data_IF_374168157550
#
_entry.id   IF_374168157550
#
_cell.length_a   1.000
_cell.length_b   1.000
_cell.length_c   1.000
_cell.angle_alpha   90.00
_cell.angle_beta   90.00
_cell.angle_gamma   90.00
#
_symmetry.space_group_name_H-M   'P 1'
#
loop_
_entity.id
_entity.type
_entity.pdbx_description
1 polymer ?
#
# COMPACT_ATOMS: atom_id res chain seq x y z
N UNK A 1 -6.82 -24.56 -2.72
CA UNK A 1 -8.45 -24.33 -3.09
C UNK A 1 -9.01 -25.40 -2.45
N UNK A 2 -10.02 -24.98 -1.66
CA UNK A 2 -11.44 -25.38 -0.82
C UNK A 2 -11.71 -27.21 -1.92
N UNK A 3 -11.41 -28.16 -0.45
CA UNK A 3 -11.26 -29.34 -1.10
C UNK A 3 -13.49 -29.78 -1.44
N UNK A 4 -13.73 -29.42 -2.55
CA UNK A 4 -15.38 -30.25 -2.32
C UNK A 4 -15.85 -31.58 -2.51
N UNK A 5 -17.00 -31.85 -2.97
CA UNK A 5 -17.22 -33.22 -2.95
C UNK A 5 -17.07 -34.23 -4.28
N UNK A 6 -17.14 -32.75 -4.69
CA UNK A 6 -16.33 -33.58 -6.46
C UNK A 6 -14.72 -33.82 -6.78
N UNK A 7 -14.26 -33.56 -5.93
CA UNK A 7 -12.67 -33.20 -6.02
C UNK A 7 -12.40 -35.12 -5.08
N UNK A 8 -12.92 -35.25 -3.75
CA UNK A 8 -12.97 -36.45 -2.89
C UNK A 8 -13.60 -37.33 -3.88
N UNK A 9 -14.18 -37.47 -4.39
CA UNK A 9 -14.88 -38.55 -5.30
C UNK A 9 -14.32 -38.72 -6.57
N UNK A 10 -13.45 -37.82 -6.93
CA UNK A 10 -12.52 -38.02 -8.42
C UNK A 10 -11.22 -38.56 -7.80
N UNK A 11 -10.70 -39.04 -6.60
CA UNK A 11 -9.37 -39.41 -5.91
C UNK A 11 -9.50 -40.63 -6.47
N UNK A 12 -8.80 -41.40 -7.08
CA UNK A 12 -8.67 -42.50 -7.24
C UNK A 12 -8.11 -43.65 -6.33
N UNK A 13 -7.23 -43.15 -5.75
CA UNK A 13 -6.88 -43.80 -4.44
C UNK A 13 -8.11 -44.20 -3.54
N UNK A 14 -9.18 -43.51 -3.61
CA UNK A 14 -10.10 -43.44 -2.21
C UNK A 14 -11.42 -44.57 -3.50
N UNK A 15 -11.09 -44.47 -4.57
CA UNK A 15 -11.85 -46.18 -5.54
C UNK A 15 -13.90 -45.46 -4.91
N UNK A 16 -13.89 -44.12 -4.48
CA UNK A 16 -15.58 -43.85 -4.19
C UNK A 16 -16.35 -43.88 -5.24
N UNK A 17 -17.68 -44.29 -4.91
CA UNK A 17 -18.11 -44.30 -6.24
C UNK A 17 -19.62 -43.40 -5.59
N UNK A 18 -19.76 -42.43 -6.52
CA UNK A 18 -21.37 -41.70 -5.98
C UNK A 18 -22.67 -42.86 -6.57
N UNK A 19 -23.28 -42.89 -5.62
CA UNK A 19 -24.91 -43.32 -5.99
C UNK A 19 -26.27 -42.72 -5.68
N UNK A 20 -26.86 -42.85 -6.04
CA UNK A 20 -28.50 -41.83 -6.55
C UNK A 20 -28.12 -41.20 -7.52
N UNK A 21 -29.63 -40.39 -7.56
CA UNK A 21 -29.65 -39.50 -8.62
C UNK A 21 -28.88 -38.13 -7.68
N UNK A 22 -28.66 -37.77 -6.80
CA UNK A 22 -28.51 -36.48 -6.15
C UNK A 22 -26.87 -36.19 -6.83
N UNK A 23 -26.46 -34.47 -7.15
CA UNK A 23 -25.57 -34.53 -7.59
C UNK A 23 -24.28 -33.61 -6.67
N UNK A 24 -23.68 -34.10 -6.77
CA UNK A 24 -22.37 -33.37 -5.61
C UNK A 24 -22.53 -31.87 -5.77
N UNK A 25 -22.29 -31.34 -4.76
CA UNK A 25 -22.27 -29.88 -4.84
C UNK A 25 -20.94 -28.71 -4.54
N UNK A 26 -21.07 -28.28 -5.35
CA UNK A 26 -19.27 -27.23 -5.20
C UNK A 26 -19.25 -26.88 -3.84
N UNK A 27 -19.84 -26.98 -2.77
CA UNK A 27 -19.71 -26.57 -1.71
C UNK A 27 -18.55 -27.02 -0.59
N UNK A 28 -17.35 -26.18 -0.09
CA UNK A 28 -16.13 -26.30 0.48
C UNK A 28 -16.66 -27.44 1.37
N UNK A 29 -15.72 -28.66 1.93
CA UNK A 29 -16.10 -29.82 2.65
C UNK A 29 -15.21 -29.08 3.99
N UNK A 30 -15.82 -29.00 5.16
CA UNK A 30 -15.24 -28.58 6.31
C UNK A 30 -14.90 -29.45 6.96
N UNK A 31 -15.13 -30.79 6.73
CA UNK A 31 -14.63 -31.91 7.83
C UNK A 31 -15.37 -33.00 7.49
N UNK A 32 -14.95 -34.54 7.88
CA UNK A 32 -15.44 -35.87 7.69
C UNK A 32 -15.68 -36.50 8.95
N UNK A 33 -16.87 -36.36 9.34
CA UNK A 33 -17.30 -37.03 10.69
C UNK A 33 -17.54 -38.81 10.26
N UNK A 34 -17.27 -39.22 11.47
CA UNK A 34 -17.43 -40.58 11.27
C UNK A 34 -18.41 -41.31 12.20
N UNK A 35 -19.36 -41.54 12.22
CA UNK A 35 -20.42 -41.83 12.80
C UNK A 35 -21.78 -43.13 12.88
N UNK A 36 -21.70 -44.04 13.98
CA UNK A 36 -22.70 -45.08 13.96
C UNK A 36 -23.70 -44.77 14.67
N UNK A 37 -24.30 -43.06 14.80
CA UNK A 37 -25.38 -43.00 15.63
C UNK A 37 -26.48 -43.05 14.91
N UNK A 38 -27.48 -43.20 15.89
CA UNK A 38 -28.92 -43.19 14.93
C UNK A 38 -29.16 -41.78 14.73
N UNK A 39 -28.70 -40.84 15.28
CA UNK A 39 -28.87 -39.23 15.98
C UNK A 39 -28.06 -38.43 15.73
N UNK A 40 -26.69 -38.30 14.64
CA UNK A 40 -25.47 -37.52 14.89
C UNK A 40 -25.93 -35.97 15.08
N UNK A 41 -26.67 -35.62 15.22
CA UNK A 41 -27.34 -33.91 15.23
C UNK A 41 -26.32 -33.36 16.74
N UNK A 42 -26.44 -33.29 17.52
CA UNK A 42 -25.87 -33.31 18.49
C UNK A 42 -23.98 -33.07 18.32
N UNK A 43 -23.66 -33.90 17.32
CA UNK A 43 -22.24 -33.65 17.01
C UNK A 43 -21.30 -33.26 15.44
N UNK A 44 -22.74 -32.93 14.47
CA UNK A 44 -22.80 -31.92 13.53
C UNK A 44 -22.43 -30.60 13.91
N UNK A 45 -21.73 -29.89 12.89
CA UNK A 45 -21.64 -28.44 12.84
C UNK A 45 -22.34 -27.59 11.34
N UNK A 46 -22.45 -28.45 10.39
CA UNK A 46 -23.21 -28.43 9.17
C UNK A 46 -21.68 -28.28 7.97
N UNK A 47 -21.87 -28.31 6.64
CA UNK A 47 -20.46 -28.59 5.47
C UNK A 47 -19.83 -30.09 5.84
N UNK A 48 -20.09 -30.91 6.20
CA UNK A 48 -19.54 -32.15 6.92
C UNK A 48 -19.80 -33.03 6.06
N UNK A 49 -18.80 -33.93 5.77
CA UNK A 49 -19.19 -35.35 5.07
C UNK A 49 -19.51 -36.48 6.02
N UNK A 50 -20.28 -36.98 6.28
CA UNK A 50 -20.73 -38.45 7.37
C UNK A 50 -20.53 -39.66 6.86
N UNK A 51 -19.53 -40.28 6.99
CA UNK A 51 -19.20 -41.60 7.17
C UNK A 51 -19.86 -42.24 8.11
N UNK A 52 -20.42 -43.52 7.72
CA UNK A 52 -21.19 -44.53 8.68
C UNK A 52 -20.97 -46.40 7.49
N UNK A 53 -21.25 -47.11 8.69
CA UNK A 53 -21.20 -48.44 8.24
C UNK A 53 -22.73 -48.98 8.57
N UNK A 54 -23.58 -48.30 8.95
CA UNK A 54 -25.43 -48.04 8.80
C UNK A 54 -25.69 -49.27 9.70
N UNK A 55 -24.27 -49.88 10.83
CA UNK A 55 -24.51 -51.19 12.05
C UNK A 55 -25.67 -50.78 12.70
N UNK A 56 -26.27 -49.63 12.79
CA UNK A 56 -27.58 -48.91 13.74
C UNK A 56 -29.02 -48.72 12.91
N UNK A 57 -28.51 -49.26 11.50
CA UNK A 57 -29.54 -48.49 10.45
C UNK A 57 -30.08 -49.84 9.83
N UNK A 58 -30.83 -50.98 10.98
CA UNK A 58 -31.02 -52.27 10.73
C UNK A 58 -32.67 -52.17 10.05
N UNK A 59 -33.42 -50.92 10.21
CA UNK A 59 -34.69 -51.18 9.61
C UNK A 59 -35.10 -50.10 8.63
N UNK A 60 -35.83 -50.00 7.44
CA UNK A 60 -36.16 -48.75 6.81
C UNK A 60 -36.54 -47.52 7.26
N UNK A 61 -37.43 -47.87 8.14
CA UNK A 61 -37.59 -46.49 9.03
C UNK A 61 -36.43 -45.74 9.99
N UNK A 62 -35.37 -46.78 10.65
CA UNK A 62 -34.14 -46.27 11.15
C UNK A 62 -33.45 -45.58 10.12
N UNK A 63 -33.33 -45.99 8.40
CA UNK A 63 -32.60 -45.73 7.82
C UNK A 63 -32.99 -44.36 7.22
N UNK A 64 -34.32 -44.02 6.69
CA UNK A 64 -34.88 -42.97 6.21
C UNK A 64 -34.88 -42.00 7.56
N UNK A 65 -34.79 -41.72 9.06
CA UNK A 65 -34.79 -41.04 9.98
C UNK A 65 -33.37 -40.49 10.09
N UNK A 66 -32.16 -41.51 9.79
CA UNK A 66 -30.95 -41.01 9.79
C UNK A 66 -30.57 -39.64 8.81
N UNK A 67 -31.01 -40.34 7.57
CA UNK A 67 -30.82 -39.39 6.42
C UNK A 67 -31.07 -38.34 6.67
N UNK A 68 -32.86 -38.17 7.23
CA UNK A 68 -33.16 -36.55 7.36
C UNK A 68 -32.95 -36.02 8.52
N UNK A 69 -32.23 -36.59 9.47
CA UNK A 69 -31.22 -35.81 10.56
C UNK A 69 -29.83 -35.85 10.33
N UNK A 70 -29.34 -35.93 9.18
CA UNK A 70 -27.90 -35.52 8.80
C UNK A 70 -27.89 -34.56 7.92
N UNK A 71 -29.19 -34.49 6.71
CA UNK A 71 -29.96 -33.55 6.22
C UNK A 71 -29.84 -32.06 7.34
N UNK A 72 -30.86 -32.31 8.30
CA UNK A 72 -31.45 -31.28 9.04
C UNK A 72 -30.20 -30.68 9.92
N UNK A 73 -29.28 -31.39 9.77
CA UNK A 73 -27.75 -30.84 10.05
C UNK A 73 -26.80 -29.93 9.55
N UNK A 74 -27.06 -29.85 7.93
CA UNK A 74 -26.46 -29.78 6.90
C UNK A 74 -25.29 -30.14 6.35
N UNK A 75 -25.34 -31.49 6.65
CA UNK A 75 -24.36 -32.49 5.79
C UNK A 75 -24.23 -31.88 4.55
N UNK A 76 -22.99 -32.41 3.87
CA UNK A 76 -23.29 -32.22 2.02
C UNK A 76 -22.90 -33.81 1.70
N UNK A 77 -22.87 -34.49 2.11
CA UNK A 77 -22.95 -36.19 1.53
C UNK A 77 -23.20 -36.98 2.82
N UNK A 78 -23.40 -38.57 2.30
CA UNK A 78 -23.18 -39.45 3.41
C UNK A 78 -22.50 -40.47 2.04
N UNK A 79 -21.39 -40.61 3.01
CA UNK A 79 -20.70 -41.69 2.45
C UNK A 79 -21.01 -43.19 3.33
N UNK A 80 -21.12 -44.15 2.70
CA UNK A 80 -21.55 -45.54 3.14
C UNK A 80 -20.55 -46.32 3.03
N UNK A 81 -19.88 -46.98 3.93
CA UNK A 81 -19.03 -48.33 3.92
C UNK A 81 -19.53 -49.23 3.41
N UNK A 82 -19.39 -50.28 2.52
CA UNK A 82 -20.02 -51.41 2.02
C UNK A 82 -19.20 -52.43 2.39
N UNK A 83 -19.51 -54.18 2.90
CA UNK A 83 -18.71 -55.31 3.04
C UNK A 83 -18.75 -55.30 4.49
N UNK A 84 -19.64 -55.27 5.51
CA UNK A 84 -19.30 -55.05 6.44
C UNK A 84 -20.95 -55.61 7.03
N UNK A 85 -21.75 -54.21 7.58
CA UNK A 85 -23.18 -54.61 7.95
C UNK A 85 -23.66 -54.96 6.60
N UNK A 86 -23.45 -54.11 5.54
CA UNK A 86 -24.60 -54.17 4.45
C UNK A 86 -23.66 -54.60 2.88
N UNK A 87 -24.03 -55.12 1.90
CA UNK A 87 -23.31 -55.44 1.47
C UNK A 87 -23.57 -53.74 -0.29
N UNK A 88 -24.43 -53.69 0.06
CA UNK A 88 -24.84 -52.28 -0.63
C UNK A 88 -25.35 -51.44 0.44
N UNK A 89 -25.56 -50.16 -0.06
CA UNK A 89 -26.08 -48.57 0.02
C UNK A 89 -27.86 -49.59 0.03
N UNK A 90 -28.31 -49.25 1.51
CA UNK A 90 -29.86 -49.94 1.67
C UNK A 90 -30.34 -48.94 0.58
N UNK A 91 -31.69 -49.42 -0.05
CA UNK A 91 -32.31 -48.62 -0.92
C UNK A 91 -33.27 -47.52 -0.01
N UNK A 92 -33.97 -47.94 0.88
CA UNK A 92 -34.49 -46.99 1.97
C UNK A 92 -33.41 -45.68 2.25
N UNK A 93 -32.25 -46.01 2.56
CA UNK A 93 -31.45 -44.92 2.86
C UNK A 93 -31.28 -43.79 1.45
N UNK A 94 -31.11 -44.52 0.32
CA UNK A 94 -30.60 -44.23 -1.03
C UNK A 94 -32.01 -43.23 -0.96
N UNK A 95 -32.75 -43.42 -1.83
CA UNK A 95 -33.99 -43.20 -1.45
C UNK A 95 -34.56 -42.17 -1.40
N UNK A 96 -34.01 -41.29 0.23
CA UNK A 96 -34.63 -40.66 1.03
C UNK A 96 -33.84 -39.78 0.90
N UNK A 97 -32.03 -40.44 0.77
CA UNK A 97 -31.42 -39.01 0.25
C UNK A 97 -31.51 -38.39 -1.02
N UNK A 98 -31.81 -39.38 -2.34
CA UNK A 98 -32.58 -38.39 -3.47
C UNK A 98 -33.09 -37.72 -3.34
N UNK A 99 -34.62 -38.32 -2.61
CA UNK A 99 -35.47 -37.16 -1.85
C UNK A 99 -35.50 -36.02 -1.37
N UNK A 100 -34.39 -35.59 -0.83
CA UNK A 100 -33.76 -34.65 -0.17
C UNK A 100 -32.61 -34.03 -0.75
N UNK A 101 -32.40 -34.19 -2.13
CA UNK A 101 -31.21 -34.00 -2.84
C UNK A 101 -30.02 -34.23 -1.94
N UNK A 102 -29.83 -34.71 -1.32
CA UNK A 102 -28.46 -35.13 -0.35
C UNK A 102 -27.65 -36.18 -1.36
N UNK A 103 -26.29 -35.96 -1.56
CA UNK A 103 -25.70 -36.75 -2.00
C UNK A 103 -25.29 -37.75 -1.46
N UNK A 104 -25.42 -39.59 -2.26
CA UNK A 104 -24.62 -40.69 -0.78
C UNK A 104 -23.83 -41.04 -1.97
N UNK A 105 -22.67 -41.33 -1.58
CA UNK A 105 -21.48 -42.58 -2.06
C UNK A 105 -21.02 -43.67 -1.69
N UNK A 106 -21.11 -44.73 -2.36
CA UNK A 106 -19.96 -46.06 -1.80
C UNK A 106 -18.68 -45.60 -1.34
N UNK A 107 -18.68 -46.06 -0.21
CA UNK A 107 -16.98 -46.48 0.36
C UNK A 107 -16.91 -48.14 0.32
N UNK A 108 -15.83 -48.58 -1.00
CA UNK A 108 -15.21 -50.17 -0.94
C UNK A 108 -14.70 -50.10 0.65
N UNK A 109 -14.78 -51.71 0.45
CA UNK A 109 -14.42 -52.36 2.15
C UNK A 109 -13.25 -52.26 2.34
N UNK A 110 -11.92 -52.09 0.95
CA UNK A 110 -10.83 -51.87 0.99
C UNK A 110 -10.03 -50.39 1.18
N UNK A 111 -11.38 -49.77 1.82
CA UNK A 111 -10.86 -47.86 2.04
C UNK A 111 -11.22 -47.95 3.65
N UNK A 112 -10.08 -47.69 4.29
CA UNK A 112 -10.52 -47.58 6.07
C UNK A 112 -11.35 -45.64 6.06
N UNK A 113 -12.51 -45.37 6.55
CA UNK A 113 -13.20 -44.17 7.12
C UNK A 113 -11.57 -43.11 7.19
N UNK A 114 -10.88 -43.80 7.48
CA UNK A 114 -9.64 -42.80 7.95
C UNK A 114 -8.69 -42.52 6.72
N UNK A 115 -8.90 -42.71 5.74
CA UNK A 115 -8.11 -42.74 4.65
C UNK A 115 -9.16 -41.32 3.95
N UNK A 116 -10.44 -41.51 4.23
CA UNK A 116 -10.97 -40.39 3.27
C UNK A 116 -10.93 -39.17 3.97
N UNK A 117 -11.06 -39.38 5.68
CA UNK A 117 -10.50 -38.02 6.44
C UNK A 117 -9.34 -37.63 6.26
N UNK A 118 -8.35 -38.36 6.26
CA UNK A 118 -7.08 -37.51 6.13
C UNK A 118 -6.73 -37.40 4.63
N UNK A 119 -7.44 -37.49 3.98
CA UNK A 119 -7.87 -37.03 2.18
C UNK A 119 -8.47 -35.60 2.66
N UNK A 120 -9.12 -35.40 3.28
CA UNK A 120 -9.62 -34.08 3.41
C UNK A 120 -9.23 -32.83 4.50
N UNK A 121 -8.56 -33.81 5.38
CA UNK A 121 -7.60 -33.03 5.86
C UNK A 121 -6.56 -32.42 5.71
N UNK A 122 -5.50 -33.44 4.57
CA UNK A 122 -4.68 -32.75 4.48
C UNK A 122 -4.48 -31.48 3.58
N UNK A 123 -5.80 -31.96 2.06
CA UNK A 123 -6.17 -30.84 1.61
C UNK A 123 -6.69 -29.43 2.46
N UNK A 124 -7.35 -29.72 3.62
CA UNK A 124 -7.85 -28.68 4.06
C UNK A 124 -6.18 -28.08 4.65
N UNK A 125 -5.46 -28.82 5.21
CA UNK A 125 -4.36 -28.24 5.55
C UNK A 125 -3.25 -27.67 4.43
N UNK A 126 -3.19 -28.42 3.57
CA UNK A 126 -2.27 -27.75 2.11
C UNK A 126 -3.42 -26.03 1.94
N UNK A 127 -4.57 -25.80 1.73
CA UNK A 127 -5.14 -24.90 1.44
C UNK A 127 -4.57 -23.65 2.45
N UNK A 128 -4.73 -24.21 3.70
CA UNK A 128 -4.27 -23.00 4.63
C UNK A 128 -2.99 -22.48 4.75
N UNK A 129 -1.94 -23.61 4.27
CA UNK A 129 -0.53 -23.18 4.12
C UNK A 129 -0.40 -22.62 2.77
N UNK A 130 -0.75 -22.86 1.98
CA UNK A 130 -0.79 -22.27 0.72
C UNK A 130 -0.99 -20.29 0.78
N UNK A 131 -2.32 -20.30 1.29
CA UNK A 131 -2.60 -19.12 1.86
C UNK A 131 -1.63 -17.87 2.77
N UNK A 132 -0.90 -19.14 3.84
CA UNK A 132 0.37 -18.41 4.29
C UNK A 132 1.65 -18.09 3.93
N UNK A 133 1.82 -19.11 2.36
CA UNK A 133 2.98 -18.80 1.82
C UNK A 133 2.69 -17.72 0.93
N UNK A 134 1.80 -17.53 -0.28
CA UNK A 134 1.00 -16.18 -0.57
C UNK A 134 1.52 -14.82 0.12
N UNK A 135 0.76 -15.08 1.48
CA UNK A 135 1.21 -13.70 2.55
C UNK A 135 2.73 -13.84 2.55
N UNK A 136 3.71 -14.72 2.95
CA UNK A 136 5.12 -14.60 3.31
C UNK A 136 5.80 -13.69 1.99
N UNK A 137 5.77 -14.48 0.48
CA UNK A 137 6.15 -14.06 -0.49
C UNK A 137 5.71 -12.56 -0.38
N UNK A 138 4.27 -11.98 -0.22
CA UNK A 138 3.93 -11.17 -0.62
C UNK A 138 5.12 -9.74 0.16
N UNK A 139 4.89 -10.15 1.72
CA UNK A 139 5.68 -9.39 2.33
C UNK A 139 7.10 -9.43 2.08
N UNK A 140 8.03 -10.47 1.73
CA UNK A 140 9.24 -10.62 1.36
C UNK A 140 9.06 -9.77 -0.09
N UNK A 141 8.52 -9.48 -1.22
CA UNK A 141 8.35 -8.90 -1.96
C UNK A 141 8.47 -7.57 -1.92
N UNK A 142 7.63 -7.37 -1.07
CA UNK A 142 7.28 -5.81 -0.40
C UNK A 142 8.34 -5.19 0.41
N UNK A 143 9.02 -5.92 1.12
CA UNK A 143 10.29 -5.74 1.81
C UNK A 143 11.41 -5.43 0.98
N UNK A 144 11.64 -6.34 0.12
CA UNK A 144 12.72 -6.76 -0.52
C UNK A 144 12.98 -5.09 -1.96
N UNK A 145 11.60 -5.26 -2.60
CA UNK A 145 11.33 -3.58 -3.25
C UNK A 145 11.60 -2.48 -2.41
N UNK A 146 11.50 -2.52 -1.29
CA UNK A 146 11.34 -1.18 -0.55
C UNK A 146 13.13 -0.69 -0.41
N UNK A 147 14.02 -1.85 -0.04
CA UNK A 147 14.96 -1.94 0.38
C UNK A 147 16.45 -1.67 -1.59
N UNK A 148 15.44 -2.06 -2.56
CA UNK A 148 15.67 -1.69 -3.80
C UNK A 148 16.12 0.20 -4.11
N UNK A 149 16.99 -0.01 -5.24
CA UNK A 149 16.95 1.69 -5.64
C UNK A 149 15.44 2.42 -5.89
N UNK A 150 14.64 1.77 -5.71
CA UNK A 150 13.33 2.80 -6.01
C UNK A 150 12.67 2.76 -4.74
N UNK A 151 13.17 2.35 -3.60
CA UNK A 151 12.49 2.65 -2.49
C UNK A 151 11.30 2.69 -2.29
N UNK A 152 10.94 3.49 -2.02
CA UNK A 152 9.11 3.90 -1.82
C UNK A 152 8.66 3.79 -2.50
N UNK A 153 8.73 4.68 -3.78
CA UNK A 153 7.98 4.15 -5.26
C UNK A 153 8.08 3.34 -5.43
N UNK A 154 8.98 2.09 -5.92
CA UNK A 154 8.97 0.68 -6.08
C UNK A 154 7.72 -0.22 -5.08
N UNK A 155 8.26 0.22 -3.76
CA UNK A 155 7.10 -0.55 -2.77
C UNK A 155 5.87 -0.39 -3.27
N UNK A 156 5.47 0.88 -3.38
CA UNK A 156 3.86 1.31 -3.74
C UNK A 156 3.49 0.81 -5.35
N UNK A 157 4.61 0.66 -6.19
CA UNK A 157 4.51 -0.10 -7.49
C UNK A 157 3.76 -1.55 -7.34
N UNK A 158 4.75 -2.20 -6.22
CA UNK A 158 4.85 -3.68 -5.66
C UNK A 158 3.13 -3.77 -5.07
N UNK A 159 2.95 -3.09 -4.31
CA UNK A 159 1.86 -3.03 -3.68
C UNK A 159 0.78 -2.92 -4.85
N UNK A 160 0.60 -1.94 -5.75
CA UNK A 160 -0.68 -1.53 -6.99
C UNK A 160 -0.48 -3.16 -7.28
N UNK A 161 0.55 -3.89 -7.92
CA UNK A 161 1.12 -5.44 -8.60
C UNK A 161 0.20 -5.88 -8.03
N UNK A 162 0.43 -5.93 -6.51
CA UNK A 162 -0.54 -7.65 -5.62
C UNK A 162 -2.01 -6.96 -5.33
N UNK A 163 -2.02 -5.95 -5.45
CA UNK A 163 -3.53 -5.40 -4.90
C UNK A 163 -4.22 -5.21 -6.72
N UNK A 164 -3.53 -5.02 -7.40
CA UNK A 164 -4.19 -5.02 -8.57
C UNK A 164 -5.02 -3.71 -9.04
N UNK A 165 -4.62 -2.79 -7.87
CA UNK A 165 -5.69 -1.21 -8.41
C UNK A 165 -4.55 -0.21 -8.40
N UNK A 166 -4.89 1.02 -8.33
CA UNK A 166 -4.20 2.46 -8.39
C UNK A 166 -4.10 2.25 -6.37
N UNK A 167 -2.67 3.16 -6.27
CA UNK A 167 -2.21 3.10 -5.03
C UNK A 167 -1.72 4.53 -5.22
N UNK A 168 -2.23 5.60 -4.07
CA UNK A 168 -1.25 6.94 -4.14
C UNK A 168 -0.81 7.01 -2.46
N UNK A 169 0.09 7.90 -2.37
CA UNK A 169 0.73 8.43 -0.86
C UNK A 169 0.24 10.12 -0.96
N UNK A 170 -0.10 10.31 0.40
CA UNK A 170 -0.80 11.84 0.38
C UNK A 170 0.34 12.02 1.94
N UNK A 171 0.65 13.21 1.81
CA UNK A 171 1.13 13.69 3.59
C UNK A 171 0.63 15.29 2.91
N UNK A 172 -0.37 15.68 4.21
CA UNK A 172 -1.02 16.85 4.61
C UNK A 172 -1.88 17.38 3.25
N UNK A 173 -2.43 16.16 2.62
CA UNK A 173 -3.42 16.93 1.55
C UNK A 173 -2.62 16.42 -0.13
N UNK A 174 -1.04 16.58 -0.03
CA UNK A 174 -0.65 16.23 -1.29
C UNK A 174 -0.08 15.17 -1.30
N UNK A 175 -0.10 14.79 -2.81
CA UNK A 175 0.22 13.83 -3.73
C UNK A 175 1.62 13.81 -3.27
N UNK A 176 2.39 12.79 -2.51
CA UNK A 176 3.98 12.33 -2.34
C UNK A 176 4.81 11.40 -3.18
N UNK A 177 4.08 10.17 -3.31
CA UNK A 177 3.86 9.37 -4.18
C UNK A 177 3.08 8.48 -5.17
N UNK A 178 3.05 7.60 -5.82
CA UNK A 178 1.98 6.83 -6.39
C UNK A 178 2.51 5.43 -7.72
N UNK A 179 1.49 4.97 -7.54
CA UNK A 179 1.73 3.69 -8.61
C UNK A 179 0.44 3.51 -9.38
N UNK A 180 -0.05 3.26 -10.31
CA UNK A 180 -1.31 2.83 -11.50
C UNK A 180 -0.96 1.67 -11.21
N UNK A 181 -2.32 1.33 -11.46
CA UNK A 181 -2.44 -0.12 -11.63
C UNK A 181 -1.87 -0.63 -12.88
N UNK A 182 -0.96 -1.60 -12.58
CA UNK A 182 -0.70 -2.69 -13.71
C UNK A 182 -1.58 -2.82 -14.75
N UNK A 183 -0.88 -3.10 -16.58
CA UNK A 183 -1.81 -2.30 -17.28
C UNK A 183 -1.29 -4.34 -17.35
N UNK A 184 -2.61 -4.93 -17.78
CA UNK A 184 -2.66 -6.24 -18.58
C UNK A 184 -2.36 -6.42 -19.85
N UNK A 185 -0.94 -6.81 -20.35
CA UNK A 185 -0.43 -6.54 -21.28
C UNK A 185 -0.52 -7.98 -22.30
N UNK A 186 -1.61 -8.69 -22.05
CA UNK A 186 -2.32 -9.84 -22.90
C UNK A 186 -3.26 -9.42 -22.89
N UNK A 187 -4.41 -8.43 -23.36
CA UNK A 187 -5.14 -7.77 -23.63
C UNK A 187 -4.97 -6.92 -25.20
N UNK A 188 -5.65 -7.92 -25.95
CA UNK A 188 -5.42 -7.09 -27.63
C UNK A 188 -5.68 -6.01 -27.15
N UNK A 189 -4.65 -5.12 -28.25
CA UNK A 189 -4.94 -3.41 -28.29
C UNK A 189 -6.16 -3.01 -29.56
N UNK A 190 -7.30 -3.02 -29.00
CA UNK A 190 -8.36 -2.31 -29.68
C UNK A 190 -8.48 -0.91 -29.85
N UNK A 191 -8.22 0.03 -31.13
CA UNK A 191 -8.28 1.29 -30.78
C UNK A 191 -9.11 2.42 -29.67
N UNK A 192 -10.24 1.38 -29.12
CA UNK A 192 -11.73 2.25 -28.22
C UNK A 192 -11.20 1.80 -26.98
N UNK A 193 -10.30 0.95 -26.44
CA UNK A 193 -10.53 1.01 -25.04
C UNK A 193 -9.58 2.00 -24.01
N UNK A 194 -9.32 3.46 -24.85
CA UNK A 194 -8.55 4.41 -23.75
C UNK A 194 -9.81 5.15 -23.61
N UNK A 195 -10.88 5.79 -24.12
CA UNK A 195 -11.86 6.48 -24.03
C UNK A 195 -13.17 5.84 -22.68
N UNK A 196 -12.97 4.79 -22.36
CA UNK A 196 -14.22 3.51 -21.20
C UNK A 196 -14.14 3.91 -20.43
N UNK A 197 -12.51 4.71 -19.50
CA UNK A 197 -12.78 4.32 -18.26
C UNK A 197 -12.69 5.84 -17.31
N UNK A 198 -12.77 7.14 -18.38
CA UNK A 198 -13.02 8.46 -17.57
C UNK A 198 -14.76 8.25 -17.73
N UNK A 199 -15.14 8.40 -15.97
CA UNK A 199 -16.55 8.86 -15.83
C UNK A 199 -17.30 8.33 -15.00
N UNK A 200 -16.48 7.39 -13.98
CA UNK A 200 -17.50 7.08 -13.04
C UNK A 200 -16.48 7.53 -11.52
N UNK A 201 -17.18 8.02 -10.79
CA UNK A 201 -16.73 8.14 -9.42
C UNK A 201 -15.98 6.78 -8.66
N UNK A 202 -14.81 6.81 -8.83
CA UNK A 202 -14.14 5.37 -8.57
C UNK A 202 -13.96 5.80 -6.56
N UNK A 203 -14.55 5.08 -6.32
CA UNK A 203 -14.19 5.15 -4.72
C UNK A 203 -12.83 5.01 -4.30
N UNK A 204 -12.50 5.77 -3.21
CA UNK A 204 -11.03 5.61 -2.75
C UNK A 204 -10.86 5.40 -0.84
N UNK A 205 -10.57 4.22 -0.57
CA UNK A 205 -10.11 3.90 0.57
C UNK A 205 -8.91 4.81 0.67
N UNK A 206 -9.23 5.51 2.16
CA UNK A 206 -8.11 6.28 2.60
C UNK A 206 -7.33 6.10 3.89
N UNK A 207 -6.65 4.90 4.00
CA UNK A 207 -5.47 4.54 5.42
C UNK A 207 -5.32 5.34 6.14
N UNK A 208 -5.14 5.61 7.34
CA UNK A 208 -3.87 6.99 7.87
C UNK A 208 -2.45 6.06 8.16
N UNK A 209 -1.45 6.66 7.81
CA UNK A 209 -0.33 6.17 8.04
C UNK A 209 0.39 7.13 9.41
N UNK A 210 0.26 6.01 10.60
CA UNK A 210 1.27 6.46 11.77
C UNK A 210 2.54 6.37 11.49
N UNK A 211 3.23 7.83 11.10
CA UNK A 211 4.50 8.35 11.50
C UNK A 211 4.72 8.87 12.74
N UNK A 212 5.83 8.58 13.21
CA UNK A 212 5.96 9.15 14.84
C UNK A 212 5.94 10.73 14.56
N UNK A 213 5.91 11.41 13.84
CA UNK A 213 6.26 12.93 13.55
C UNK A 213 4.81 13.93 13.52
N UNK A 214 3.40 12.98 13.69
CA UNK A 214 2.40 13.78 13.94
C UNK A 214 2.28 14.54 12.48
N UNK A 215 2.90 13.84 11.29
CA UNK A 215 2.22 13.95 9.96
C UNK A 215 0.97 13.49 10.11
N UNK A 216 -0.02 14.35 8.64
CA UNK A 216 -0.94 13.82 8.32
C UNK A 216 -0.56 12.86 7.28
N UNK A 217 0.02 11.95 7.08
CA UNK A 217 -0.20 10.78 6.12
C UNK A 217 -0.84 9.83 5.63
N UNK A 218 -1.51 9.82 5.05
CA UNK A 218 -3.03 8.33 4.36
C UNK A 218 -2.25 7.64 2.66
N UNK A 219 -2.39 6.28 3.08
CA UNK A 219 -2.69 5.58 1.81
C UNK A 219 -3.65 5.83 1.11
N UNK A 220 -3.74 5.91 -0.17
CA UNK A 220 -5.48 6.08 -0.92
C UNK A 220 -5.11 4.77 -1.54
N UNK A 221 -6.24 3.58 -1.65
CA UNK A 221 -6.06 2.65 -2.50
C UNK A 221 -7.44 2.71 -3.38
N UNK A 222 -7.54 2.45 -4.55
CA UNK A 222 -8.69 2.22 -5.34
C UNK A 222 -9.75 1.75 -5.22
N UNK A 223 -10.79 1.18 -5.22
CA UNK A 223 -11.46 0.18 -5.73
C UNK A 223 -11.31 -0.40 -7.29
N UNK A 224 -11.25 -1.78 -7.01
CA UNK A 224 -11.64 -2.85 -5.89
C UNK A 224 -11.12 -3.02 -4.94
N UNK A 225 -11.04 -3.14 -4.03
CA UNK A 225 -10.58 -3.15 -2.28
C UNK A 225 -10.48 -3.77 -1.40
N UNK A 226 -9.92 -4.73 -0.52
CA UNK A 226 -10.38 -5.77 0.45
C UNK A 226 -9.48 -5.93 1.19
N UNK A 227 -9.33 -5.16 2.63
CA UNK A 227 -8.51 -5.03 3.75
C UNK A 227 -7.96 -6.33 3.71
N UNK A 228 -6.47 -6.33 3.88
CA UNK A 228 -5.29 -7.84 4.00
C UNK A 228 -4.39 -7.61 5.05
N UNK A 229 -4.00 -8.62 5.60
CA UNK A 229 -2.30 -8.09 6.03
C UNK A 229 -1.21 -8.03 5.41
N UNK A 230 -1.43 -8.08 4.16
CA UNK A 230 -0.19 -7.47 3.31
C UNK A 230 -0.45 -5.68 2.90
N UNK A 231 -1.43 -5.10 3.31
CA UNK A 231 -1.84 -3.80 3.52
C UNK A 231 -1.30 -3.44 4.42
N UNK A 232 -1.54 -4.08 5.99
CA UNK A 232 -1.37 -3.24 7.15
C UNK A 232 0.31 -3.84 7.20
N UNK A 233 1.00 -4.72 6.41
CA UNK A 233 2.26 -4.89 6.29
C UNK A 233 3.21 -3.53 5.83
N UNK A 234 2.66 -3.45 4.31
CA UNK A 234 2.72 -2.16 3.61
C UNK A 234 2.59 -0.96 4.29
N UNK A 235 1.78 -0.95 4.92
CA UNK A 235 1.35 0.87 6.16
C UNK A 235 2.54 0.57 7.02
N UNK A 236 3.20 -0.52 7.68
CA UNK A 236 3.91 -0.14 8.92
C UNK A 236 5.86 -0.01 7.77
N UNK A 237 5.88 -0.68 6.77
CA UNK A 237 7.39 -0.56 5.57
C UNK A 237 6.77 1.02 5.70
N UNK A 238 5.53 1.57 4.82
CA UNK A 238 6.05 2.89 3.74
C UNK A 238 6.00 3.91 5.78
N UNK A 239 5.93 3.24 6.82
CA UNK A 239 5.45 4.50 7.84
C UNK A 239 6.80 4.22 8.61
N UNK A 240 7.76 3.15 8.38
CA UNK A 240 9.23 3.29 8.88
C UNK A 240 10.14 4.67 7.78
N UNK A 241 9.75 3.81 6.62
CA UNK A 241 10.37 5.08 5.14
C UNK A 241 10.43 6.50 5.44
N UNK A 242 8.78 6.40 5.19
CA UNK A 242 8.44 8.15 5.74
C UNK A 242 9.43 8.84 6.73
N UNK A 243 9.37 7.99 8.31
CA UNK A 243 9.85 8.03 9.19
C UNK A 243 11.65 8.72 8.87
N UNK A 244 12.04 7.83 8.39
CA UNK A 244 13.29 7.81 7.48
C UNK A 244 13.37 8.93 6.58
N UNK A 245 13.42 8.98 5.78
CA UNK A 245 12.96 10.01 5.25
C UNK A 245 12.69 11.34 5.33
N UNK A 246 11.92 11.61 6.54
CA UNK A 246 11.79 12.94 7.21
C UNK A 246 12.70 13.52 7.65
N UNK A 247 13.38 12.82 8.60
CA UNK A 247 14.34 12.77 9.49
C UNK A 247 15.40 13.02 9.05
N UNK A 248 16.22 12.16 7.63
CA UNK A 248 17.08 12.52 6.80
C UNK A 248 17.04 14.35 6.17
N UNK A 249 16.07 14.25 6.07
CA UNK A 249 15.98 15.48 5.09
C UNK A 249 15.47 16.49 6.05
N UNK A 250 15.21 16.44 7.37
CA UNK A 250 15.00 17.34 8.55
C UNK A 250 16.83 17.57 9.03
N UNK A 251 17.38 16.41 8.97
CA UNK A 251 19.03 17.01 9.09
C UNK A 251 19.94 17.56 8.21
N UNK A 252 19.32 17.32 6.66
CA UNK A 252 20.27 17.70 5.68
C UNK A 252 19.83 19.38 5.31
N UNK A 253 18.31 19.51 5.62
CA UNK A 253 17.70 21.25 5.99
C UNK A 253 18.58 22.00 6.93
N UNK A 254 18.82 21.15 7.93
CA UNK A 254 18.97 22.20 9.16
C UNK A 254 20.60 22.18 8.79
N UNK A 255 21.62 21.20 8.47
CA UNK A 255 23.20 21.02 8.22
C UNK A 255 23.13 22.68 7.41
N UNK A 256 22.53 22.23 5.78
CA UNK A 256 22.24 23.77 5.05
C UNK A 256 22.03 25.15 5.83
N UNK A 257 21.01 24.90 6.79
CA UNK A 257 20.17 26.07 7.02
C UNK A 257 21.41 27.02 8.43
N UNK A 258 22.59 25.84 8.65
CA UNK A 258 23.74 26.47 9.29
C UNK A 258 24.74 27.42 8.51
N UNK A 259 25.07 26.68 6.60
CA UNK A 259 26.04 27.14 6.15
C UNK A 259 25.26 28.68 5.86
N UNK A 260 24.25 28.78 5.23
CA UNK A 260 23.15 29.90 4.66
C UNK A 260 22.59 31.26 6.05
N UNK A 261 22.60 30.73 6.69
CA UNK A 261 22.66 31.66 8.09
C UNK A 261 24.23 32.33 8.27
N UNK A 262 24.96 31.59 8.82
CA UNK A 262 26.50 32.14 8.59
C UNK A 262 26.95 33.29 7.52
N UNK A 263 26.28 32.82 6.42
CA UNK A 263 26.59 33.52 5.13
C UNK A 263 25.56 34.96 5.30
N UNK A 264 24.17 34.58 5.46
CA UNK A 264 23.53 35.71 5.96
C UNK A 264 23.74 36.59 7.08
N UNK A 265 24.24 36.52 7.88
CA UNK A 265 25.11 37.52 9.23
C UNK A 265 26.19 37.79 8.61
N UNK A 266 26.84 37.31 7.66
CA UNK A 266 28.54 37.77 7.44
C UNK A 266 29.89 37.32 8.01
N UNK A 267 28.93 36.23 8.98
CA UNK A 267 30.60 35.53 9.83
C UNK A 267 31.14 34.83 8.79
N UNK A 268 30.85 34.05 8.01
CA UNK A 268 31.11 33.28 6.88
C UNK A 268 31.26 33.67 5.25
N UNK A 269 32.11 34.21 4.46
CA UNK A 269 32.31 35.19 3.63
C UNK A 269 33.63 34.33 2.65
N UNK A 270 34.43 34.63 1.44
CA UNK A 270 34.76 34.75 0.37
C UNK A 270 35.12 33.05 0.20
N UNK A 271 35.96 32.70 0.26
CA UNK A 271 36.51 31.34 -0.18
C UNK A 271 36.33 30.39 0.32
N UNK A 272 36.19 30.51 2.08
CA UNK A 272 35.46 29.88 3.24
C UNK A 272 34.09 29.34 2.82
N UNK A 273 33.42 30.50 2.46
CA UNK A 273 32.08 30.41 2.40
C UNK A 273 31.77 29.69 1.25
N UNK A 274 32.49 29.82 -0.06
CA UNK A 274 32.32 29.25 -1.33
C UNK A 274 32.63 27.58 -0.86
N UNK A 275 33.68 27.17 -0.12
CA UNK A 275 34.19 25.75 0.12
C UNK A 275 33.10 25.19 1.13
N UNK A 276 32.71 25.62 2.14
CA UNK A 276 31.60 25.15 2.72
C UNK A 276 30.27 25.03 1.75
N UNK A 277 29.96 25.95 1.13
CA UNK A 277 29.03 26.04 -0.20
C UNK A 277 29.23 24.38 -0.78
N UNK A 278 30.07 24.40 -1.83
CA UNK A 278 30.44 23.23 -2.71
C UNK A 278 30.27 21.94 -1.00
N UNK A 279 30.41 22.06 -0.44
CA UNK A 279 30.46 20.72 0.54
C UNK A 279 29.09 20.60 1.21
N UNK A 280 27.62 21.29 0.87
CA UNK A 280 26.36 21.65 0.51
C UNK A 280 26.14 21.13 -0.54
N UNK A 281 27.09 20.54 -1.21
CA UNK A 281 26.44 20.37 -2.95
C UNK A 281 25.92 21.23 -3.70
N UNK A 282 26.58 22.92 -3.22
CA UNK A 282 26.10 24.15 -4.13
C UNK A 282 27.54 24.34 -4.54
N UNK A 283 27.39 24.98 -6.20
CA UNK A 283 28.81 25.39 -6.79
C UNK A 283 28.38 27.42 -6.62
N UNK A 284 29.36 27.60 -5.52
CA UNK A 284 29.67 29.00 -5.69
C UNK A 284 29.75 29.78 -6.80
N UNK A 285 30.26 29.46 -7.86
CA UNK A 285 30.44 29.76 -9.19
C UNK A 285 29.33 30.20 -10.18
N UNK A 286 27.94 29.00 -9.80
CA UNK A 286 26.93 29.33 -10.65
C UNK A 286 25.88 30.12 -9.93
N UNK A 287 25.05 30.83 -10.86
CA UNK A 287 24.40 31.87 -10.45
C UNK A 287 22.86 31.08 -9.50
N UNK A 288 22.89 31.60 -8.73
CA UNK A 288 21.76 31.38 -7.78
C UNK A 288 20.56 32.53 -7.56
N UNK A 289 19.11 31.99 -7.13
CA UNK A 289 18.13 32.82 -6.51
C UNK A 289 17.90 32.11 -4.96
N UNK A 290 17.24 33.13 -4.42
CA UNK A 290 16.91 32.34 -2.99
C UNK A 290 15.55 32.67 -2.95
N UNK A 291 14.52 31.60 -2.39
CA UNK A 291 13.00 31.56 -2.63
C UNK A 291 13.08 31.69 -0.78
N UNK A 292 12.31 32.31 -0.22
CA UNK A 292 11.98 32.01 1.02
C UNK A 292 10.42 31.92 0.93
N UNK A 293 9.82 30.30 2.04
CA UNK A 293 8.38 30.05 2.17
C UNK A 293 8.00 30.23 3.43
N UNK A 294 7.24 31.13 3.82
CA UNK A 294 6.74 31.51 5.17
C UNK A 294 5.12 30.71 5.07
N UNK A 295 4.75 30.01 6.60
CA UNK A 295 3.62 30.04 6.55
C UNK A 295 3.21 30.47 7.62
N UNK A 296 1.86 29.53 8.22
CA UNK A 296 1.35 30.05 9.41
C UNK A 296 1.84 29.86 10.40
N UNK A 297 2.14 29.82 12.01
CA UNK A 297 2.87 28.84 12.80
C UNK A 297 2.29 28.01 13.50
N UNK A 298 1.33 27.17 13.30
CA UNK A 298 0.77 25.85 13.39
C UNK A 298 1.22 24.95 12.33
N UNK A 299 1.62 25.88 11.08
CA UNK A 299 2.06 24.76 10.21
C UNK A 299 3.57 24.98 9.95
N UNK A 300 4.29 25.27 10.29
CA UNK A 300 5.59 25.51 10.76
C UNK A 300 6.29 23.87 10.47
N UNK A 301 5.86 23.08 10.93
CA UNK A 301 6.37 21.77 11.30
C UNK A 301 6.35 21.00 9.56
N UNK A 302 5.29 21.05 8.96
CA UNK A 302 5.18 20.62 7.78
C UNK A 302 6.52 21.45 7.01
N UNK A 303 6.64 22.40 6.89
CA UNK A 303 8.54 22.85 6.37
C UNK A 303 9.28 22.27 6.59
N UNK A 304 9.34 21.22 7.63
CA UNK A 304 10.24 20.39 7.81
C UNK A 304 10.60 19.02 7.44
N UNK A 305 9.38 18.44 7.16
CA UNK A 305 9.07 16.94 6.92
C UNK A 305 8.61 17.06 5.38
N UNK A 306 7.60 17.71 4.77
CA UNK A 306 7.26 17.66 3.60
C UNK A 306 8.17 17.09 2.31
N UNK A 307 8.55 16.64 1.42
CA UNK A 307 8.90 16.81 0.68
C UNK A 307 8.72 17.86 -0.58
N UNK A 308 9.87 18.47 -1.02
CA UNK A 308 9.81 18.82 -2.50
C UNK A 308 8.89 18.52 -3.65
N UNK A 309 8.54 19.04 -4.47
CA UNK A 309 7.40 18.47 -5.15
C UNK A 309 8.48 18.10 -6.34
N UNK A 310 7.73 16.89 -7.61
CA UNK A 310 8.52 16.33 -8.34
C UNK A 310 9.48 17.54 -9.32
N UNK A 311 10.69 17.33 -9.71
CA UNK A 311 11.33 18.34 -10.59
C UNK A 311 12.39 18.85 -9.90
N UNK A 312 11.94 18.92 -8.81
CA UNK A 312 12.87 20.20 -7.65
C UNK A 312 14.37 19.16 -7.34
N UNK A 313 14.63 18.23 -7.68
CA UNK A 313 15.60 17.35 -7.06
C UNK A 313 16.93 18.18 -6.68
N UNK A 314 17.38 19.15 -7.64
CA UNK A 314 18.41 19.77 -7.97
C UNK A 314 18.20 21.45 -7.35
N UNK A 315 17.37 21.13 -6.19
CA UNK A 315 17.04 22.68 -5.38
C UNK A 315 18.07 22.44 -3.91
N UNK A 316 18.85 23.11 -3.79
CA UNK A 316 18.88 23.25 -1.87
C UNK A 316 17.99 23.48 -1.16
N UNK A 317 17.33 22.91 -0.24
CA UNK A 317 17.03 22.98 0.72
C UNK A 317 17.41 23.55 2.22
N UNK A 318 16.87 24.58 3.03
CA UNK A 318 17.63 24.43 4.49
C UNK A 318 16.24 25.28 4.82
N UNK A 319 16.66 25.29 6.56
CA UNK A 319 15.04 25.71 7.61
C UNK A 319 16.37 27.07 8.19
N UNK A 320 16.29 28.13 8.04
CA UNK A 320 16.80 29.64 8.75
C UNK A 320 15.29 30.29 9.26
N UNK A 321 15.70 30.41 10.55
CA UNK A 321 14.53 31.60 11.50
C UNK A 321 13.04 30.32 11.04
N UNK A 322 13.06 29.03 11.35
CA UNK A 322 12.08 28.11 11.31
C UNK A 322 11.24 28.45 9.56
N UNK A 323 11.48 29.08 8.71
CA UNK A 323 11.54 29.14 7.77
C UNK A 323 11.95 28.28 6.63
N UNK A 324 11.35 27.67 5.48
CA UNK A 324 12.28 26.97 4.15
C UNK A 324 12.97 28.05 3.63
N UNK A 325 14.19 27.81 3.39
CA UNK A 325 14.56 28.35 2.23
C UNK A 325 15.46 27.39 0.96
N UNK A 326 14.84 28.11 0.19
CA UNK A 326 15.59 27.03 -1.30
C UNK A 326 16.49 27.85 -1.64
N UNK A 327 17.41 27.21 -2.64
CA UNK A 327 18.29 28.05 -3.22
C UNK A 327 18.62 27.04 -4.55
N UNK A 328 18.13 28.25 -5.75
CA UNK A 328 18.02 27.46 -7.07
C UNK A 328 18.57 27.41 -7.99
N UNK A 329 19.05 26.98 -8.50
CA UNK A 329 20.40 27.38 -9.60
C UNK A 329 19.80 27.95 -10.66
N UNK A 330 20.22 28.98 -11.56
CA UNK A 330 19.50 29.69 -12.24
C UNK A 330 19.60 29.16 -13.43
N UNK A 331 20.27 28.37 -14.01
CA UNK A 331 20.00 27.49 -15.49
C UNK A 331 18.69 26.09 -15.07
N UNK A 332 18.44 25.76 -14.13
CA UNK A 332 17.21 24.80 -14.57
C UNK A 332 16.74 25.40 -13.13
N UNK A 333 15.94 26.51 -13.19
CA UNK A 333 15.36 26.54 -11.78
C UNK A 333 14.03 26.64 -11.98
N UNK A 334 13.14 25.16 -11.44
CA UNK A 334 11.83 25.23 -11.40
C UNK A 334 10.99 26.52 -11.24
N UNK A 335 9.98 26.42 -11.67
CA UNK A 335 8.94 28.00 -11.70
C UNK A 335 8.64 27.95 -9.81
N UNK A 336 8.35 28.62 -9.22
CA UNK A 336 8.03 28.97 -7.97
C UNK A 336 6.77 29.15 -7.63
N UNK A 337 5.50 29.43 -8.80
CA UNK A 337 4.49 29.20 -9.03
C UNK A 337 3.85 27.65 -8.97
N UNK A 338 4.59 26.63 -9.13
CA UNK A 338 4.49 24.86 -9.15
C UNK A 338 4.73 25.17 -7.46
N UNK A 339 5.73 25.13 -7.21
CA UNK A 339 5.78 24.92 -5.52
C UNK A 339 4.57 25.89 -4.86
N UNK A 340 4.04 27.15 -4.81
CA UNK A 340 2.46 27.57 -4.12
C UNK A 340 1.81 27.07 -4.98
N UNK A 341 1.86 26.62 -5.97
CA UNK A 341 0.23 25.44 -6.11
C UNK A 341 0.48 24.12 -5.23
N UNK A 342 1.90 23.26 -5.15
CA UNK A 342 2.00 22.22 -4.80
C UNK A 342 1.78 22.55 -3.17
N UNK A 343 1.98 23.48 -2.84
CA UNK A 343 1.58 23.51 -0.97
C UNK A 343 0.63 24.24 -0.54
N UNK A 344 -0.38 24.88 -1.44
CA UNK A 344 -1.19 25.10 -1.19
C UNK A 344 -2.12 23.78 -1.64
N UNK A 345 -2.12 22.94 -2.57
CA UNK A 345 -2.65 21.22 -2.56
C UNK A 345 -2.39 20.38 -0.94
N UNK A 346 -0.94 20.81 -0.68
CA UNK A 346 -0.89 20.53 0.75
C UNK A 346 -1.47 21.14 2.11
N UNK A 347 -2.29 22.35 1.25
CA UNK A 347 -3.63 22.82 2.21
C UNK A 347 -2.51 23.96 3.72
N UNK A 348 -1.39 24.22 3.24
CA UNK A 348 -0.65 24.56 3.68
C UNK A 348 -0.87 26.19 3.23
N UNK A 349 -0.92 27.68 3.93
CA UNK A 349 -1.14 28.72 3.63
C UNK A 349 0.21 29.39 3.51
N UNK A 350 0.74 29.34 2.84
CA UNK A 350 2.11 29.70 2.30
C UNK A 350 2.34 31.15 1.77
N UNK A 351 3.30 31.83 2.06
CA UNK A 351 4.11 33.05 1.30
C UNK A 351 5.44 32.71 0.81
N UNK A 352 5.53 32.87 -0.57
CA UNK A 352 6.54 32.85 -1.17
C UNK A 352 7.18 34.22 -1.75
N UNK A 353 8.61 34.32 -0.95
CA UNK A 353 9.48 35.43 -1.71
C UNK A 353 10.36 35.29 -2.25
N UNK A 354 10.45 35.96 -3.31
CA UNK A 354 11.62 35.11 -4.24
C UNK A 354 12.71 36.23 -4.58
N UNK A 355 14.56 36.46 -4.24
CA UNK A 355 15.07 37.26 -4.31
C UNK A 355 15.57 37.13 -5.93
N UNK A 356 16.28 38.03 -6.47
CA UNK A 356 17.04 38.37 -7.08
C UNK A 356 18.27 37.05 -7.46
N UNK A 357 18.73 36.73 -8.51
CA UNK A 357 19.96 36.25 -9.16
C UNK A 357 21.61 36.98 -9.36
N UNK A 358 21.71 36.03 -8.23
CA UNK A 358 22.99 36.24 -8.44
C UNK A 358 24.98 35.21 -8.44
N UNK A 359 25.95 35.71 -8.62
CA UNK A 359 26.83 34.72 -8.08
C UNK A 359 27.71 35.10 -7.04
N UNK A 360 28.20 34.23 -6.57
CA UNK A 360 29.34 34.26 -5.21
C UNK A 360 28.30 34.32 -4.13
N UNK A 361 29.18 33.38 -2.94
CA UNK A 361 28.41 33.61 -1.81
C UNK A 361 27.66 34.88 -1.21
N UNK A 362 28.08 36.29 -1.35
CA UNK A 362 27.45 36.98 -1.00
C UNK A 362 26.47 37.25 -1.78
N UNK A 363 26.43 36.99 -3.13
CA UNK A 363 25.27 37.03 -4.17
C UNK A 363 23.90 36.44 -3.19
N UNK A 364 24.13 34.96 -2.52
CA UNK A 364 23.15 34.28 -2.12
C UNK A 364 22.07 35.58 -0.48
N UNK A 365 23.53 36.05 0.18
CA UNK A 365 22.98 37.40 1.22
C UNK A 365 21.93 38.07 0.54
N UNK A 366 22.21 38.84 -0.30
CA UNK A 366 21.72 39.96 -0.80
C UNK A 366 20.18 38.81 -1.74
N UNK A 367 20.26 38.35 -2.61
CA UNK A 367 19.20 37.13 -2.77
C UNK A 367 18.35 37.17 -1.56
N UNK A 368 18.82 36.63 -0.33
CA UNK A 368 17.52 36.33 1.02
C UNK A 368 17.30 37.33 1.52
N UNK A 369 18.09 38.68 1.30
CA UNK A 369 17.51 39.96 1.98
C UNK A 369 16.14 40.31 1.00
N UNK A 370 16.32 40.58 -0.37
CA UNK A 370 15.15 40.38 -1.54
C UNK A 370 14.51 39.63 -1.10
N UNK A 371 14.47 38.88 -1.20
CA UNK A 371 13.43 37.39 -0.95
C UNK A 371 12.90 37.38 0.56
N UNK A 372 13.06 38.17 1.21
CA UNK A 372 12.77 38.54 2.90
C UNK A 372 11.73 39.47 2.93
N UNK A 373 12.82 40.66 1.84
CA UNK A 373 11.99 41.99 1.69
C UNK A 373 10.77 41.39 0.51
N UNK A 374 10.15 40.91 -0.17
CA UNK A 374 9.32 40.56 -0.78
C UNK A 374 8.26 39.41 0.10
N UNK A 375 8.41 39.00 0.68
CA UNK A 375 7.39 38.21 1.62
C UNK A 375 6.38 39.32 2.36
N UNK A 376 7.46 40.59 2.49
CA UNK A 376 6.17 41.61 3.30
C UNK A 376 5.07 42.31 2.70
N UNK A 377 5.09 41.75 1.27
CA UNK A 377 3.97 42.29 0.35
C UNK A 377 2.79 41.76 0.54
N UNK A 378 2.56 40.50 1.27
CA UNK A 378 1.82 39.58 1.61
C UNK A 378 0.84 38.49 0.28
N UNK A 379 1.53 38.78 -0.42
CA UNK A 379 0.79 37.74 -1.81
C UNK A 379 1.32 36.43 -1.82
N UNK A 380 0.61 35.20 -2.28
CA UNK A 380 0.95 34.04 -2.26
C UNK A 380 2.52 34.33 -2.88
N UNK A 381 2.64 34.95 -3.82
CA UNK A 381 4.08 34.51 -4.12
C UNK A 381 4.65 36.23 -4.54
N UNK A 382 5.46 36.38 -4.16
CA UNK A 382 6.41 37.75 -4.55
C UNK A 382 7.90 38.14 -4.62
N UNK A 383 7.84 38.74 -6.05
CA UNK A 383 9.15 38.51 -6.47
C UNK A 383 9.73 40.15 -5.90
N UNK A 384 11.20 39.45 -5.83
CA UNK A 384 12.12 41.06 -5.16
C UNK A 384 11.85 42.14 -6.88
N UNK A 385 11.60 43.33 -5.95
CA UNK A 385 11.90 44.35 -6.92
C UNK A 385 13.35 45.13 -7.13
N UNK A 386 13.73 44.90 -8.23
CA UNK A 386 15.23 45.02 -8.58
C UNK A 386 15.37 47.10 -8.17
N UNK A 387 14.23 47.63 -8.22
CA UNK A 387 14.13 48.89 -7.91
C UNK A 387 14.08 49.30 -6.00
N UNK A 388 14.00 48.05 -5.44
CA UNK A 388 14.03 48.50 -3.94
C UNK A 388 15.40 49.24 -3.42
N UNK A 389 14.61 50.18 -2.15
CA UNK A 389 16.26 50.48 -1.50
C UNK A 389 17.03 49.97 -0.99
N UNK A 390 16.65 48.23 -0.65
CA UNK A 390 17.31 47.33 -0.09
C UNK A 390 18.21 47.10 -1.40
N UNK A 391 17.48 46.22 -2.47
CA UNK A 391 18.36 46.58 -3.77
C UNK A 391 19.35 47.11 -4.25
N UNK A 392 19.47 48.23 -3.74
CA UNK A 392 20.18 49.22 -3.92
C UNK A 392 21.30 49.46 -3.10
N UNK A 393 21.21 49.74 -1.91
CA UNK A 393 21.94 49.65 -0.93
C UNK A 393 22.81 47.94 -0.80
N UNK A 394 22.07 47.45 -1.02
CA UNK A 394 22.66 46.13 -1.58
C UNK A 394 23.83 46.22 -2.39
N UNK A 395 23.42 45.91 -3.48
CA UNK A 395 24.28 47.05 -4.43
C UNK A 395 25.59 47.70 -4.23
N UNK A 396 25.31 48.92 -3.33
CA UNK A 396 26.06 49.36 -3.15
C UNK A 396 27.23 49.40 -2.12
N UNK A 397 27.17 48.13 -1.60
CA UNK A 397 28.09 47.99 -0.56
C UNK A 397 29.04 47.06 -0.68
N UNK A 398 28.90 46.53 -2.16
CA UNK A 398 29.57 45.47 -2.57
C UNK A 398 30.61 45.94 -3.48
N UNK A 399 30.80 47.71 -3.99
CA UNK A 399 31.78 47.79 -4.24
C UNK A 399 33.43 47.40 -3.89
N UNK A 400 33.91 46.80 -4.32
CA UNK A 400 35.13 46.70 -3.10
C UNK A 400 36.09 47.86 -3.44
N UNK A 401 36.09 48.17 -1.94
CA UNK A 401 37.57 49.59 -1.50
C UNK A 401 38.41 49.71 -2.28
N UNK A 402 38.52 48.61 -2.26
CA UNK A 402 39.88 48.38 -3.25
C UNK A 402 40.03 49.04 -4.79
N UNK A 403 38.91 49.03 -5.53
CA UNK A 403 38.79 49.59 -6.52
C UNK A 403 38.66 51.22 -6.82
N UNK A 404 38.41 51.57 -5.32
CA UNK A 404 38.42 53.14 -4.97
C UNK A 404 39.82 54.05 -4.61
N UNK A 405 40.97 53.07 -5.17
CA UNK A 405 41.98 53.77 -4.43
C UNK A 405 43.09 53.86 -5.42
#
# INVERSE_FOLDING_TARGET
>A
MAVTLVDLLSDPALGLVAEGAAEPTAEPIQWVAVTELEDPRPFLNGAEVVLTTGVRLTTPASQRAFVRRVHEAGVLAIGFGVGLAHQEIPPALLGEADDLGLPAFRVPYEVPFIAVGKTVADALSADHYSGLEELLEGHASLASTLLGPGGLAALLGELARILRTDVALFQYGARIAGAPRPRDTSAPRGPTADAAHAGGPTTTHRLPIATGLKDRCTLAITEPYQHSAIVDYAQSLISVELTNQARTRTAARTAVGQVLEDIVRGTLAGAEAAARLAGSGMDAAVRHSVLIVDVASGQRRALRTLPLPDGWDGVRSALVDERLVLVLPAAAAPAPSDLATYLHGAGLTARIGVGGTYVQPNGLRWSYFEAREALQRGQPLNLADRLSLTSLLMSSVDVPLADLA
#
